data_IF_682327256091
#
_entry.id   IF_682327256091
#
_cell.length_a   1.000
_cell.length_b   1.000
_cell.length_c   1.000
_cell.angle_alpha   90.00
_cell.angle_beta   90.00
_cell.angle_gamma   90.00
#
_symmetry.space_group_name_H-M   'P 1'
#
loop_
_entity.id
_entity.type
_entity.pdbx_description
1 polymer ?
#
# COMPACT_ATOMS: atom_id res chain seq x y z
N UNK A 1 -3.64 3.93 33.71
CA UNK A 1 -3.79 4.34 31.80
C UNK A 1 -5.33 3.77 31.60
N UNK A 2 -5.85 4.19 31.15
CA UNK A 2 -7.43 3.64 30.64
C UNK A 2 -7.09 2.86 29.32
N UNK A 3 -7.20 1.30 29.48
CA UNK A 3 -7.05 0.97 28.40
C UNK A 3 -7.11 1.23 26.89
N UNK A 4 -8.17 2.49 26.76
CA UNK A 4 -9.04 2.69 25.83
C UNK A 4 -7.88 3.63 25.50
N UNK A 5 -7.11 4.49 26.09
CA UNK A 5 -6.31 5.29 25.86
C UNK A 5 -5.22 5.13 25.10
N UNK A 6 -4.77 3.51 25.53
CA UNK A 6 -3.31 2.80 25.26
C UNK A 6 -4.00 2.33 23.66
N UNK A 7 -5.22 2.35 23.20
CA UNK A 7 -5.21 1.73 21.88
C UNK A 7 -5.95 2.99 20.92
N UNK A 8 -5.92 4.04 21.60
CA UNK A 8 -6.36 5.47 20.68
C UNK A 8 -4.70 5.48 20.27
N UNK A 9 -3.84 5.64 21.35
CA UNK A 9 -2.19 6.41 21.67
C UNK A 9 -1.79 4.97 20.13
N UNK A 10 -1.52 3.89 19.92
CA UNK A 10 -0.96 2.75 19.18
C UNK A 10 -1.95 3.02 17.86
N UNK A 11 -3.13 3.38 17.45
CA UNK A 11 -3.51 3.81 16.31
C UNK A 11 -3.57 5.13 15.84
N UNK A 12 -3.17 6.05 16.84
CA UNK A 12 -2.39 7.08 16.47
C UNK A 12 -1.02 7.48 16.11
N UNK A 13 -0.28 6.52 16.63
CA UNK A 13 1.19 6.19 16.09
C UNK A 13 1.30 5.45 15.12
N UNK A 14 -0.07 4.38 14.37
CA UNK A 14 0.49 3.84 13.25
C UNK A 14 -0.16 4.69 12.23
N UNK A 15 -0.69 5.94 12.62
CA UNK A 15 -1.27 7.00 11.51
C UNK A 15 -0.04 7.55 11.56
N UNK A 16 0.67 7.85 12.68
CA UNK A 16 1.81 8.72 12.39
C UNK A 16 3.00 8.19 11.73
N UNK A 17 3.33 6.77 11.86
CA UNK A 17 3.96 5.93 11.22
C UNK A 17 3.73 5.99 9.68
N UNK A 18 2.84 5.71 9.59
CA UNK A 18 2.25 5.85 8.06
C UNK A 18 2.73 6.94 6.98
N UNK A 19 2.37 8.80 7.66
CA UNK A 19 2.54 9.61 7.27
C UNK A 19 4.01 9.54 7.55
N UNK A 20 4.84 9.77 8.53
CA UNK A 20 6.37 9.51 8.44
C UNK A 20 7.09 8.74 7.44
N UNK A 21 6.53 7.21 7.35
CA UNK A 21 7.39 6.80 6.10
C UNK A 21 6.68 7.67 4.33
N UNK A 22 5.73 7.74 4.52
CA UNK A 22 5.46 8.58 3.07
C UNK A 22 6.26 9.63 3.26
N UNK A 23 6.82 10.38 3.70
CA UNK A 23 7.87 11.53 3.98
C UNK A 23 9.14 11.29 3.49
N UNK A 24 9.30 10.31 4.35
CA UNK A 24 11.02 9.58 4.28
C UNK A 24 10.83 8.78 2.53
N UNK A 25 9.72 7.91 2.40
CA UNK A 25 10.10 7.92 0.73
C UNK A 25 10.21 9.27 -0.16
N UNK A 26 9.34 10.10 0.18
CA UNK A 26 9.44 11.07 -0.55
C UNK A 26 10.79 11.53 -1.00
N UNK A 27 11.74 11.99 0.55
CA UNK A 27 12.79 12.42 0.51
C UNK A 27 13.88 11.39 -0.33
N UNK A 28 13.68 10.07 0.04
CA UNK A 28 14.81 9.01 -0.71
C UNK A 28 14.36 9.26 -2.13
N UNK A 29 13.20 9.27 -3.05
CA UNK A 29 13.03 9.25 -4.08
C UNK A 29 13.46 10.88 -4.43
N UNK A 30 13.22 12.02 -3.77
CA UNK A 30 14.23 13.36 -4.85
C UNK A 30 16.00 13.02 -4.59
N UNK A 31 15.88 12.65 -3.48
CA UNK A 31 17.59 11.91 -3.44
C UNK A 31 18.57 11.24 -4.46
N UNK A 32 16.83 10.10 -5.13
CA UNK A 32 17.68 9.57 -5.93
C UNK A 32 17.43 9.83 -7.43
N UNK A 33 16.59 10.82 -7.48
CA UNK A 33 16.52 11.79 -8.73
C UNK A 33 17.35 12.86 -8.93
N UNK A 34 17.72 13.43 -7.93
CA UNK A 34 18.94 14.01 -8.30
C UNK A 34 20.10 13.26 -8.53
N UNK A 35 20.33 12.73 -7.65
CA UNK A 35 21.62 11.31 -8.11
C UNK A 35 21.79 11.20 -9.21
N UNK A 36 20.15 10.75 -9.94
CA UNK A 36 20.47 10.30 -10.84
C UNK A 36 20.61 10.96 -12.40
N UNK A 37 20.27 12.50 -12.07
CA UNK A 37 20.66 13.80 -13.00
C UNK A 37 22.24 13.80 -13.05
N UNK A 38 22.63 14.08 -11.55
CA UNK A 38 23.97 14.50 -11.31
C UNK A 38 25.14 13.36 -11.87
N UNK A 39 24.60 12.05 -12.45
CA UNK A 39 25.23 10.86 -13.14
C UNK A 39 24.67 10.95 -14.05
N UNK A 40 24.35 11.37 -14.85
CA UNK A 40 23.80 11.30 -16.70
C UNK A 40 23.41 9.92 -16.59
N UNK A 41 22.33 9.00 -15.32
CA UNK A 41 22.25 7.76 -16.28
C UNK A 41 20.47 7.71 -17.11
N UNK A 42 20.48 8.55 -17.86
CA UNK A 42 19.37 8.79 -19.04
C UNK A 42 19.43 7.40 -20.19
N UNK A 43 20.54 7.78 -20.13
CA UNK A 43 20.94 6.06 -21.04
C UNK A 43 20.75 5.07 -20.90
N UNK A 44 20.40 4.61 -19.59
CA UNK A 44 20.34 3.77 -18.86
C UNK A 44 19.18 3.25 -19.36
N UNK A 45 18.13 3.98 -18.76
CA UNK A 45 16.59 4.20 -18.89
C UNK A 45 15.71 4.14 -20.35
N UNK A 46 17.22 4.24 -21.59
CA UNK A 46 16.54 4.56 -22.94
C UNK A 46 16.96 3.15 -23.11
N UNK A 47 17.90 2.56 -23.05
CA UNK A 47 18.35 0.80 -23.46
C UNK A 47 17.67 -0.05 -22.69
N UNK A 48 17.05 0.30 -21.43
CA UNK A 48 16.09 -0.91 -20.39
C UNK A 48 14.91 -0.70 -20.93
N UNK A 49 14.11 0.38 -21.96
CA UNK A 49 13.06 0.83 -22.64
C UNK A 49 12.81 -0.24 -23.68
N UNK A 50 14.19 -0.08 -24.17
CA UNK A 50 14.23 -0.73 -25.80
C UNK A 50 14.03 -2.17 -25.51
N UNK A 51 14.93 -2.56 -24.66
CA UNK A 51 14.70 -4.22 -24.10
C UNK A 51 13.69 -4.46 -23.65
N UNK A 52 12.63 -3.89 -23.16
CA UNK A 52 11.35 -4.37 -22.90
C UNK A 52 10.42 -4.40 -23.75
N UNK A 53 10.58 -3.25 -24.61
CA UNK A 53 9.78 -2.84 -26.25
C UNK A 53 9.74 -4.12 -26.71
N UNK A 54 10.89 -5.18 -26.80
CA UNK A 54 11.73 -6.16 -27.63
C UNK A 54 11.23 -7.29 -27.53
N UNK A 55 11.14 -7.40 -26.22
CA UNK A 55 10.49 -8.56 -25.13
C UNK A 55 9.12 -8.51 -25.17
N UNK A 56 8.49 -7.91 -25.30
CA UNK A 56 6.89 -7.39 -25.31
C UNK A 56 6.50 -7.91 -26.58
N UNK A 57 7.42 -7.17 -27.47
CA UNK A 57 6.84 -7.73 -28.98
C UNK A 57 7.19 -9.11 -29.18
N UNK A 58 8.40 -9.74 -29.12
CA UNK A 58 8.13 -11.36 -28.90
C UNK A 58 7.46 -12.13 -28.46
N UNK A 59 7.01 -11.55 -27.08
CA UNK A 59 5.61 -12.09 -26.61
C UNK A 59 4.53 -12.28 -27.08
N UNK A 60 4.16 -11.28 -27.31
CA UNK A 60 3.11 -10.58 -28.56
C UNK A 60 2.60 -11.44 -29.82
N UNK A 61 4.23 -11.52 -30.41
CA UNK A 61 4.68 -12.36 -31.52
C UNK A 61 4.50 -13.53 -31.21
N UNK A 62 4.32 -13.82 -30.13
CA UNK A 62 4.63 -15.76 -29.59
C UNK A 62 3.28 -15.90 -29.03
N UNK A 63 2.17 -15.52 -28.98
CA UNK A 63 0.64 -15.32 -28.44
C UNK A 63 0.54 -16.01 -27.29
N UNK A 64 1.63 -15.45 -26.53
CA UNK A 64 1.79 -15.73 -25.30
C UNK A 64 1.22 -14.54 -24.47
N UNK A 65 0.75 -13.37 -24.89
CA UNK A 65 0.25 -12.43 -24.32
C UNK A 65 -1.57 -12.32 -24.04
N UNK A 66 -2.08 -12.90 -23.00
CA UNK A 66 -3.31 -12.75 -22.77
C UNK A 66 -3.76 -10.99 -23.65
N UNK A 67 -5.18 -11.13 -23.69
CA UNK A 67 -5.15 -9.46 -24.08
C UNK A 67 -5.55 -8.76 -23.39
N UNK A 68 -5.71 -9.07 -21.93
CA UNK A 68 -6.13 -8.13 -20.56
C UNK A 68 -4.42 -7.76 -20.41
N UNK A 69 -3.46 -8.51 -20.39
CA UNK A 69 -2.41 -7.83 -20.46
C UNK A 69 -1.86 -7.31 -21.62
N UNK A 70 -1.73 -7.73 -22.98
CA UNK A 70 -1.71 -6.31 -23.89
C UNK A 70 -2.44 -5.44 -23.86
N UNK A 71 -3.54 -5.14 -23.18
CA UNK A 71 -4.24 -4.28 -23.15
C UNK A 71 -3.73 -3.13 -22.20
N UNK A 72 -3.15 -3.61 -20.91
CA UNK A 72 -2.84 -3.10 -19.60
C UNK A 72 -1.29 -2.43 -20.23
N UNK A 73 -0.50 -3.49 -20.93
CA UNK A 73 0.72 -3.22 -21.77
C UNK A 73 0.07 -2.02 -22.32
N UNK A 74 -0.50 -1.97 -23.97
CA UNK A 74 -0.89 -0.79 -24.56
C UNK A 74 -1.15 0.49 -24.04
N UNK A 75 -1.91 0.58 -22.60
CA UNK A 75 -2.36 1.78 -21.80
C UNK A 75 -0.86 2.13 -21.58
N UNK A 76 0.34 1.46 -21.80
CA UNK A 76 1.68 2.05 -21.12
C UNK A 76 2.33 2.26 -22.30
N UNK A 77 2.11 1.45 -22.91
CA UNK A 77 2.91 2.05 -24.56
C UNK A 77 2.30 3.24 -25.31
N UNK A 78 2.06 4.49 -25.24
CA UNK A 78 1.71 5.61 -25.86
C UNK A 78 2.38 5.28 -27.24
N UNK A 79 0.98 5.98 -28.21
CA UNK A 79 1.21 5.63 -29.80
C UNK A 79 1.39 6.89 -30.23
N UNK A 80 1.40 8.40 -28.91
CA UNK A 80 0.95 9.51 -29.78
C UNK A 80 2.68 9.94 -29.29
N UNK A 81 3.56 10.15 -29.56
CA UNK A 81 4.91 10.55 -29.75
C UNK A 81 5.23 11.76 -30.95
N UNK A 82 5.19 13.05 -30.71
CA UNK A 82 5.29 14.33 -31.78
C UNK A 82 6.52 13.80 -32.37
N UNK A 83 6.38 13.22 -33.44
CA UNK A 83 8.09 13.10 -34.61
C UNK A 83 7.88 11.31 -34.51
N UNK A 84 7.40 10.46 -34.00
CA UNK A 84 7.26 9.05 -34.30
C UNK A 84 6.21 8.25 -34.36
N UNK A 85 4.97 9.08 -35.24
CA UNK A 85 3.64 8.64 -36.03
C UNK A 85 3.63 7.11 -36.10
N UNK A 86 3.16 6.60 -35.31
CA UNK A 86 3.09 4.65 -35.71
C UNK A 86 3.81 4.19 -35.33
N UNK A 87 5.07 4.14 -33.93
CA UNK A 87 6.20 3.65 -33.78
C UNK A 87 5.84 3.15 -32.37
N UNK A 88 5.05 1.49 -31.99
CA UNK A 88 4.39 1.34 -30.27
C UNK A 88 6.21 1.43 -29.87
N UNK A 89 6.47 2.68 -29.29
CA UNK A 89 7.55 2.79 -28.00
C UNK A 89 7.50 3.03 -27.12
N UNK A 90 7.80 1.90 -25.93
CA UNK A 90 7.60 2.83 -24.89
C UNK A 90 8.82 3.30 -24.24
N UNK A 91 8.24 4.50 -23.48
CA UNK A 91 8.95 5.95 -23.14
C UNK A 91 10.16 5.23 -21.76
N UNK A 92 11.18 5.69 -22.19
CA UNK A 92 12.16 5.77 -20.83
C UNK A 92 11.87 6.51 -19.66
N UNK A 93 10.99 7.42 -19.89
CA UNK A 93 10.60 8.34 -18.78
C UNK A 93 9.05 7.51 -18.37
N UNK A 94 8.28 7.23 -18.59
CA UNK A 94 7.02 5.83 -18.37
C UNK A 94 7.78 4.61 -17.85
N UNK A 95 8.79 4.23 -18.07
CA UNK A 95 9.15 2.78 -17.74
C UNK A 95 10.31 3.43 -16.32
N UNK A 96 10.97 4.45 -16.10
CA UNK A 96 11.79 4.81 -15.24
C UNK A 96 10.41 5.06 -13.36
N UNK A 97 9.39 5.96 -14.50
CA UNK A 97 8.39 6.68 -13.02
C UNK A 97 7.95 5.13 -12.31
N UNK A 98 7.68 4.24 -13.12
CA UNK A 98 6.59 3.29 -13.03
C UNK A 98 7.79 2.03 -11.78
N UNK A 99 9.00 1.92 -12.35
CA UNK A 99 10.16 1.12 -11.76
C UNK A 99 10.23 1.84 -10.52
N UNK A 100 10.35 2.78 -10.42
CA UNK A 100 10.90 3.73 -8.92
C UNK A 100 9.48 4.20 -8.56
N UNK A 101 8.43 4.08 -8.78
CA UNK A 101 7.12 3.76 -7.83
C UNK A 101 6.70 1.87 -7.97
N UNK A 102 7.35 1.22 -8.09
CA UNK A 102 6.67 -0.15 -7.74
C UNK A 102 8.35 -0.26 -6.65
N UNK A 103 9.28 0.05 -6.73
CA UNK A 103 10.67 -0.19 -5.76
C UNK A 103 10.59 0.61 -4.24
N UNK A 104 9.56 1.84 -4.19
CA UNK A 104 9.35 2.97 -3.84
C UNK A 104 8.41 1.97 -2.81
N UNK A 105 7.39 1.62 -3.21
CA UNK A 105 6.15 0.77 -2.89
C UNK A 105 6.49 -0.32 -1.98
N UNK A 106 7.52 -1.08 -2.59
CA UNK A 106 8.18 -2.23 -2.03
C UNK A 106 8.75 -2.05 -0.90
N UNK A 107 9.91 -0.74 -0.84
CA UNK A 107 10.30 -0.50 0.19
C UNK A 107 9.35 -0.26 1.40
N UNK A 108 8.64 0.53 1.48
CA UNK A 108 7.54 1.17 2.02
C UNK A 108 6.82 -0.31 2.87
N UNK A 109 6.66 -1.09 1.93
CA UNK A 109 6.01 -2.37 2.60
C UNK A 109 7.08 -2.94 3.54
N UNK A 110 8.23 -3.44 3.14
CA UNK A 110 9.48 -4.10 4.20
C UNK A 110 9.60 -2.95 5.36
N UNK A 111 9.60 -1.65 5.33
CA UNK A 111 10.05 -1.06 6.04
C UNK A 111 8.77 -0.33 7.64
N UNK A 112 7.34 -0.34 6.60
CA UNK A 112 5.76 -0.51 7.52
C UNK A 112 6.00 -2.13 8.28
N UNK A 113 6.50 -3.55 7.40
CA UNK A 113 6.37 -4.63 8.23
C UNK A 113 7.47 -4.58 9.13
N UNK A 114 8.88 -4.19 9.17
CA UNK A 114 9.64 -3.89 9.88
C UNK A 114 9.42 -3.35 10.87
N UNK A 115 8.76 -1.94 10.83
CA UNK A 115 8.36 -0.89 12.31
C UNK A 115 6.99 -1.97 13.25
N UNK A 116 6.33 -2.82 12.38
CA UNK A 116 4.95 -3.49 12.74
C UNK A 116 5.61 -4.30 13.60
N UNK A 117 6.56 -5.69 13.47
CA UNK A 117 7.35 -6.12 14.24
C UNK A 117 8.20 -5.79 15.38
N UNK A 118 9.20 -4.60 15.25
CA UNK A 118 9.58 -4.11 15.88
C UNK A 118 8.80 -3.27 17.18
N UNK A 119 7.67 -2.86 16.95
CA UNK A 119 6.62 -2.18 17.73
C UNK A 119 5.52 -2.90 18.41
N UNK A 120 5.75 -4.17 18.19
CA UNK A 120 4.08 -5.27 18.15
C UNK A 120 3.21 -4.67 18.02
N UNK A 121 2.87 -3.59 16.52
CA UNK A 121 1.47 -3.31 16.66
C UNK A 121 0.40 -3.86 15.69
N UNK A 122 -0.01 -4.59 16.48
CA UNK A 122 -1.30 -5.32 15.82
C UNK A 122 -2.54 -4.66 15.70
N UNK A 123 -2.59 -3.84 14.30
CA UNK A 123 -4.36 -3.55 13.96
C UNK A 123 -5.33 -4.12 14.61
N UNK A 124 -5.43 -5.77 14.09
CA UNK A 124 -6.97 -6.44 14.61
C UNK A 124 -6.67 -6.51 15.79
N UNK A 125 -5.41 -7.02 17.23
CA UNK A 125 -5.68 -6.78 17.91
C UNK A 125 -6.12 -5.40 18.70
N UNK A 126 -5.87 -4.58 18.12
CA UNK A 126 -6.60 -2.72 18.86
C UNK A 126 -7.47 -2.81 18.53
N UNK A 127 -8.15 -2.89 17.22
CA UNK A 127 -9.83 -3.16 17.03
C UNK A 127 -10.41 -3.48 18.29
N UNK A 128 -9.96 -5.39 17.70
CA UNK A 128 -11.22 -5.83 19.31
C UNK A 128 -10.91 -5.53 20.81
N UNK A 129 -9.83 -5.09 20.97
CA UNK A 129 -9.44 -3.83 22.24
C UNK A 129 -10.40 -3.08 22.48
N UNK A 130 -10.59 -2.23 21.60
CA UNK A 130 -11.38 -0.98 21.23
C UNK A 130 -13.09 -1.40 21.36
N UNK A 131 -13.25 -2.49 20.32
CA UNK A 131 -14.33 -2.82 20.23
C UNK A 131 -14.78 -3.28 21.36
N UNK A 132 -14.24 -4.24 22.24
CA UNK A 132 -15.03 -4.73 23.82
C UNK A 132 -14.96 -3.63 24.83
N UNK A 133 -14.44 -2.95 24.55
CA UNK A 133 -14.44 -1.41 25.64
C UNK A 133 -15.33 -0.52 25.09
N UNK A 134 -15.69 -0.59 23.66
CA UNK A 134 -17.03 0.48 23.72
C UNK A 134 -18.42 -0.66 24.16
N UNK A 135 -17.99 -2.07 24.12
CA UNK A 135 -19.53 -2.78 24.60
C UNK A 135 -20.07 -2.56 25.83
N UNK A 136 -18.45 -2.81 26.64
CA UNK A 136 -18.35 -2.58 27.98
C UNK A 136 -19.14 -1.04 28.16
N UNK A 137 -18.90 -0.14 27.62
CA UNK A 137 -19.60 1.22 28.00
C UNK A 137 -21.08 1.73 27.69
N UNK A 138 -21.32 1.12 26.72
CA UNK A 138 -22.98 0.51 25.98
C UNK A 138 -23.61 -0.16 26.99
N UNK A 139 -23.28 -0.99 27.91
CA UNK A 139 -23.42 -2.10 28.72
C UNK A 139 -23.81 -3.11 28.12
N UNK A 140 -23.87 -3.37 26.81
CA UNK A 140 -23.35 -5.01 26.21
C UNK A 140 -22.96 -6.12 26.71
N UNK A 141 -23.12 -7.08 26.81
CA UNK A 141 -22.51 -7.87 27.17
C UNK A 141 -21.34 -8.41 26.42
N UNK A 142 -20.07 -7.81 26.74
CA UNK A 142 -18.86 -8.40 25.39
C UNK A 142 -18.61 -9.48 25.03
N UNK A 143 -19.13 -10.66 25.42
CA UNK A 143 -19.36 -11.74 25.34
C UNK A 143 -20.17 -12.35 23.63
N UNK A 144 -21.01 -11.29 23.66
CA UNK A 144 -21.74 -11.45 22.42
C UNK A 144 -21.11 -10.98 21.42
N UNK A 145 -19.84 -10.38 21.41
CA UNK A 145 -19.57 -9.19 20.27
C UNK A 145 -18.42 -10.22 19.39
N UNK A 146 -19.95 -10.60 19.01
CA UNK A 146 -18.91 -11.32 17.52
C UNK A 146 -18.65 -10.00 16.44
N UNK A 147 -17.39 -10.05 16.19
CA UNK A 147 -16.45 -8.62 15.88
C UNK A 147 -15.97 -9.37 14.29
N UNK A 148 -16.06 -9.35 13.34
CA UNK A 148 -15.51 -9.20 11.89
C UNK A 148 -14.49 -10.11 11.99
N UNK A 149 -13.32 -9.62 13.03
CA UNK A 149 -12.02 -10.36 12.79
C UNK A 149 -11.85 -10.31 14.65
N UNK A 150 -11.80 -12.02 14.96
CA UNK A 150 -11.53 -12.33 16.25
C UNK A 150 -9.23 -12.45 15.87
N UNK A 151 -9.34 -11.43 16.55
CA UNK A 151 -7.60 -11.95 16.55
C UNK A 151 -6.97 -13.18 17.00
N UNK A 152 -7.94 -14.01 17.63
CA UNK A 152 -8.37 -15.82 18.18
C UNK A 152 -7.42 -16.12 16.73
N UNK A 153 -8.16 -16.06 15.76
CA UNK A 153 -7.85 -17.21 14.46
C UNK A 153 -6.57 -16.51 13.59
N UNK A 154 -5.90 -15.30 14.33
CA UNK A 154 -4.60 -14.52 13.48
C UNK A 154 -3.39 -14.73 14.72
N UNK A 155 -2.53 -15.58 14.20
CA UNK A 155 -0.95 -15.42 15.07
C UNK A 155 -0.67 -14.25 14.58
N UNK A 156 -0.20 -13.74 15.99
CA UNK A 156 0.27 -12.47 16.27
C UNK A 156 1.17 -11.95 15.12
N UNK A 157 2.44 -13.02 14.90
CA UNK A 157 3.44 -11.78 13.45
C UNK A 157 2.44 -11.79 12.39
N UNK A 158 1.54 -12.18 11.64
CA UNK A 158 0.65 -12.51 10.84
C UNK A 158 0.19 -11.18 10.65
N UNK A 159 -0.97 -10.70 12.18
CA UNK A 159 -1.25 -9.73 12.26
C UNK A 159 -0.84 -8.54 12.18
N UNK A 160 0.69 -8.64 12.95
CA UNK A 160 1.88 -7.33 12.54
C UNK A 160 1.93 -7.21 11.03
N UNK A 161 2.21 -8.10 10.31
CA UNK A 161 2.72 -8.09 9.21
C UNK A 161 1.90 -7.67 8.59
N UNK A 162 0.28 -7.97 8.26
CA UNK A 162 -0.91 -7.10 7.82
C UNK A 162 -0.78 -5.67 8.10
N UNK A 163 -0.81 -5.81 9.19
CA UNK A 163 -0.82 -4.29 9.52
C UNK A 163 0.51 -3.30 9.10
N UNK A 164 1.78 -3.81 9.10
CA UNK A 164 3.20 -3.13 8.97
C UNK A 164 2.73 -3.07 7.22
N UNK A 165 1.97 -3.90 6.39
CA UNK A 165 1.85 -3.51 4.67
C UNK A 165 0.68 -2.39 4.80
N UNK A 166 -0.40 -2.35 5.68
CA UNK A 166 -1.41 -1.32 5.66
C UNK A 166 -0.53 0.05 5.74
N UNK A 167 0.45 0.32 6.84
CA UNK A 167 1.11 1.25 7.51
C UNK A 167 2.34 1.49 6.01
N UNK A 168 2.95 0.31 5.51
CA UNK A 168 3.67 0.78 4.56
C UNK A 168 3.39 1.13 2.89
N UNK A 169 2.04 0.73 2.80
CA UNK A 169 0.99 0.77 1.97
C UNK A 169 0.18 2.47 1.73
N UNK A 170 0.52 3.45 2.83
CA UNK A 170 0.12 4.71 3.63
C UNK A 170 -1.20 4.88 3.73
N UNK A 171 -1.26 6.44 3.99
CA UNK A 171 -2.47 6.54 4.55
C UNK A 171 -3.66 6.21 4.17
N UNK A 172 -3.79 6.26 2.52
CA UNK A 172 -5.11 5.89 2.23
C UNK A 172 -5.64 4.74 2.39
N UNK A 173 -4.97 3.89 2.72
CA UNK A 173 -5.79 2.24 2.46
C UNK A 173 -5.79 2.15 4.03
N UNK A 174 -4.88 2.59 5.03
CA UNK A 174 -4.91 2.31 6.34
C UNK A 174 -6.75 3.40 6.78
N UNK A 175 -6.91 4.79 6.08
CA UNK A 175 -7.97 5.41 6.22
C UNK A 175 -8.87 4.22 6.00
N UNK A 176 -9.26 3.62 4.91
CA UNK A 176 -10.30 2.71 4.28
C UNK A 176 -11.08 1.77 5.24
N UNK A 177 -9.56 1.25 6.01
CA UNK A 177 -9.86 0.00 7.10
C UNK A 177 -10.25 1.32 7.91
N UNK A 178 -10.20 1.90 8.52
CA UNK A 178 -10.48 3.10 9.47
C UNK A 178 -11.92 3.02 9.53
N UNK A 179 -12.57 4.18 7.54
CA UNK A 179 -13.80 4.09 7.56
C UNK A 179 -14.69 2.55 7.33
N UNK A 180 -14.33 2.06 7.03
CA UNK A 180 -14.73 0.63 6.86
C UNK A 180 -15.34 0.01 8.53
N UNK A 181 -14.47 0.04 9.27
CA UNK A 181 -14.96 0.35 11.16
C UNK A 181 -15.52 1.41 11.38
N UNK A 182 -15.63 2.12 10.79
CA UNK A 182 -16.53 3.24 11.34
C UNK A 182 -17.97 3.07 10.85
N UNK A 183 -18.13 3.10 8.96
CA UNK A 183 -19.26 2.63 8.50
C UNK A 183 -20.46 1.29 8.75
N UNK A 184 -19.26 0.35 9.59
CA UNK A 184 -19.82 -0.77 10.34
C UNK A 184 -20.17 -0.28 11.28
N UNK A 185 -19.90 0.11 12.70
CA UNK A 185 -20.40 0.59 13.57
C UNK A 185 -21.77 1.47 13.59
N UNK A 186 -21.64 2.37 12.06
CA UNK A 186 -22.85 3.44 12.35
C UNK A 186 -24.07 2.59 11.70
N UNK A 187 -23.86 1.37 11.32
CA UNK A 187 -25.40 0.37 10.51
C UNK A 187 -25.50 -0.59 11.79
N UNK A 188 -24.92 -0.30 12.82
CA UNK A 188 -25.19 -0.91 14.14
C UNK A 188 -25.93 -0.41 15.25
N UNK A 189 -25.46 0.84 15.51
CA UNK A 189 -26.09 1.89 16.40
C UNK A 189 -27.53 2.33 15.37
N UNK A 190 -27.60 1.82 13.61
CA UNK A 190 -28.65 2.37 13.24
C UNK A 190 -29.54 1.20 13.20
N UNK A 191 -29.31 -0.29 13.84
CA UNK A 191 -29.90 -1.22 13.60
C UNK A 191 -30.24 -1.64 15.09
N UNK A 192 -29.82 -1.20 15.94
CA UNK A 192 -29.78 -1.46 17.51
C UNK A 192 -31.26 -0.27 17.89
N UNK A 193 -31.90 0.27 17.42
CA UNK A 193 -32.63 1.37 17.76
C UNK A 193 -34.43 0.62 17.14
#
# INVERSE_FOLDING_TARGET
MNSFDSALIMLSSALFFSLLLERLLEILKALFDFYEVRAGRQDYWNRAAHRLSEQLDGLRQAGRVQAEVSKAVNDYLRTDYPGLEGVEALSAVALRSLTIKAVSKILAIILGVLLALLLDINLFALIEQLNHQVAILNGDDPASYEGYFSSRYIPAWLGESLTGIAIGLGSGPLHKIIEALEKSRKNRTEKGA
#
